data_IF_392791699699
#
_entry.id   IF_392791699699
#
_cell.length_a   1.000
_cell.length_b   1.000
_cell.length_c   1.000
_cell.angle_alpha   90.00
_cell.angle_beta   90.00
_cell.angle_gamma   90.00
#
_symmetry.space_group_name_H-M   'P 1'
#
loop_
_entity.id
_entity.type
_entity.pdbx_description
1 polymer ?
#
# COMPACT_ATOMS: atom_id res chain seq x y z
N UNK A 1 0.96 -25.30 -44.37
CA UNK A 1 0.91 -24.90 -46.00
C UNK A 1 -0.71 -24.23 -45.84
N UNK A 2 -1.03 -24.04 -46.97
CA UNK A 2 -2.52 -23.55 -47.19
C UNK A 2 -3.00 -25.25 -48.10
N UNK A 3 -3.92 -25.16 -47.26
CA UNK A 3 -4.84 -26.45 -47.77
C UNK A 3 -6.19 -26.22 -48.66
N UNK A 4 -6.78 -26.13 -49.68
CA UNK A 4 -7.36 -26.25 -50.41
C UNK A 4 -7.99 -27.38 -51.15
N UNK A 5 -9.69 -28.16 -50.40
CA UNK A 5 -10.18 -29.16 -50.97
C UNK A 5 -11.31 -29.42 -51.03
N UNK A 6 -11.78 -29.25 -52.21
CA UNK A 6 -13.14 -29.11 -53.19
C UNK A 6 -14.06 -30.06 -52.88
N UNK A 7 -13.89 -31.54 -52.38
CA UNK A 7 -15.16 -32.09 -51.39
C UNK A 7 -14.37 -33.17 -50.73
N UNK A 8 -14.67 -32.46 -49.25
CA UNK A 8 -13.87 -33.26 -48.28
C UNK A 8 -15.03 -35.00 -48.17
N UNK A 9 -15.58 -35.54 -48.74
CA UNK A 9 -16.20 -36.79 -48.94
C UNK A 9 -15.68 -37.69 -50.12
N UNK A 10 -14.51 -37.12 -50.55
CA UNK A 10 -13.92 -37.73 -51.92
C UNK A 10 -12.69 -37.59 -51.65
N UNK A 11 -11.99 -36.72 -50.77
CA UNK A 11 -10.40 -36.40 -50.57
C UNK A 11 -10.20 -37.53 -50.07
N UNK A 12 -8.28 -38.64 -50.47
CA UNK A 12 -7.97 -39.69 -50.03
C UNK A 12 -6.70 -38.47 -49.79
N UNK A 13 -6.30 -37.66 -49.10
CA UNK A 13 -4.97 -37.34 -48.51
C UNK A 13 -5.06 -37.06 -47.30
N UNK A 14 -6.43 -36.75 -46.95
CA UNK A 14 -6.90 -36.16 -45.36
C UNK A 14 -8.21 -36.92 -45.00
N UNK A 15 -7.68 -37.41 -43.41
CA UNK A 15 -9.04 -38.11 -43.24
C UNK A 15 -10.37 -36.73 -42.38
N UNK A 16 -11.43 -37.46 -43.40
CA UNK A 16 -12.77 -36.30 -42.67
C UNK A 16 -13.87 -37.33 -42.05
N UNK A 17 -13.55 -38.21 -41.36
CA UNK A 17 -14.53 -40.00 -40.71
C UNK A 17 -15.49 -39.01 -39.29
N UNK A 18 -14.42 -38.07 -38.75
CA UNK A 18 -14.93 -37.39 -37.78
C UNK A 18 -16.00 -35.94 -38.16
N UNK A 19 -15.65 -35.44 -39.25
CA UNK A 19 -16.33 -34.25 -39.91
C UNK A 19 -17.62 -35.06 -40.05
N UNK A 20 -17.44 -35.80 -41.42
CA UNK A 20 -18.54 -36.57 -42.01
C UNK A 20 -19.74 -37.34 -40.54
N UNK A 21 -19.18 -37.89 -39.56
CA UNK A 21 -19.84 -38.41 -38.56
C UNK A 21 -20.67 -36.86 -37.89
N UNK A 22 -20.01 -35.85 -37.61
CA UNK A 22 -20.81 -34.68 -37.05
C UNK A 22 -21.99 -34.40 -37.54
N UNK A 23 -21.86 -34.19 -39.25
CA UNK A 23 -22.38 -33.61 -40.83
C UNK A 23 -23.31 -34.42 -40.26
N UNK A 24 -23.75 -35.80 -40.25
CA UNK A 24 -24.91 -36.75 -40.20
C UNK A 24 -25.75 -36.59 -38.54
N UNK A 25 -25.02 -36.21 -37.98
CA UNK A 25 -26.04 -35.75 -36.53
C UNK A 25 -26.48 -34.34 -36.69
N UNK A 26 -25.34 -33.63 -36.99
CA UNK A 26 -26.18 -32.02 -37.25
C UNK A 26 -26.85 -31.69 -38.50
N UNK A 27 -26.96 -32.35 -39.50
CA UNK A 27 -27.85 -32.46 -40.47
C UNK A 27 -27.09 -31.35 -41.71
N UNK A 28 -25.89 -30.89 -41.67
CA UNK A 28 -25.05 -29.79 -41.75
C UNK A 28 -23.94 -31.06 -43.36
N UNK A 29 -23.31 -30.07 -44.04
CA UNK A 29 -23.13 -30.89 -45.24
C UNK A 29 -21.56 -29.92 -45.29
N UNK A 30 -20.86 -30.22 -45.06
CA UNK A 30 -19.38 -29.68 -44.80
C UNK A 30 -18.60 -30.48 -46.35
N UNK A 31 -18.74 -30.12 -47.50
CA UNK A 31 -17.97 -30.28 -48.60
C UNK A 31 -16.90 -29.86 -49.13
N UNK A 32 -16.81 -28.61 -49.27
CA UNK A 32 -15.62 -27.62 -49.73
C UNK A 32 -15.06 -26.92 -48.47
N UNK A 33 -13.53 -27.02 -48.09
CA UNK A 33 -12.72 -26.29 -47.00
C UNK A 33 -11.51 -25.98 -48.13
N UNK A 34 -11.25 -24.53 -46.81
CA UNK A 34 -10.19 -23.37 -47.29
C UNK A 34 -9.73 -23.47 -45.70
N UNK A 35 -8.35 -24.11 -45.72
CA UNK A 35 -7.93 -24.36 -44.45
C UNK A 35 -6.27 -23.66 -44.97
N UNK A 36 -6.67 -22.31 -43.89
CA UNK A 36 -5.46 -20.84 -44.24
C UNK A 36 -4.17 -21.00 -42.59
N UNK A 37 -3.10 -21.61 -42.91
CA UNK A 37 -2.53 -21.27 -41.88
C UNK A 37 -2.21 -19.64 -41.15
N UNK A 38 -2.42 -19.69 -39.88
CA UNK A 38 -1.95 -18.10 -39.31
C UNK A 38 -0.51 -18.21 -38.81
N UNK A 39 0.38 -17.37 -39.90
CA UNK A 39 1.83 -17.17 -39.28
C UNK A 39 2.17 -15.94 -38.69
N UNK A 40 3.05 -16.10 -37.37
CA UNK A 40 4.04 -14.70 -37.12
C UNK A 40 4.94 -14.33 -38.25
N UNK A 41 5.81 -13.05 -38.06
CA UNK A 41 6.73 -12.85 -38.59
C UNK A 41 8.07 -13.67 -39.02
N UNK A 42 8.46 -14.53 -37.97
CA UNK A 42 9.00 -15.73 -37.91
C UNK A 42 8.64 -17.06 -38.48
N UNK A 43 7.72 -17.00 -39.59
CA UNK A 43 6.96 -18.09 -39.75
C UNK A 43 6.61 -19.19 -39.25
N UNK A 44 6.59 -18.81 -38.11
CA UNK A 44 5.90 -20.28 -37.10
C UNK A 44 4.00 -19.87 -37.16
N UNK A 45 3.48 -21.02 -36.70
CA UNK A 45 1.74 -20.74 -37.30
C UNK A 45 1.38 -20.67 -35.43
N UNK A 46 0.92 -20.04 -35.56
CA UNK A 46 0.28 -19.31 -34.15
C UNK A 46 -1.69 -19.67 -33.97
N UNK A 47 -1.82 -20.13 -35.82
CA UNK A 47 -3.46 -20.65 -35.81
C UNK A 47 -3.71 -20.96 -37.27
N UNK A 48 -4.79 -21.11 -37.42
CA UNK A 48 -5.59 -22.03 -38.58
C UNK A 48 -7.09 -21.08 -38.79
N UNK A 49 -7.05 -20.49 -39.73
CA UNK A 49 -8.51 -19.87 -40.51
C UNK A 49 -8.63 -20.59 -41.47
N UNK A 50 -10.15 -21.50 -40.82
CA UNK A 50 -10.85 -22.58 -42.12
C UNK A 50 -12.20 -21.85 -42.29
N UNK A 51 -12.48 -22.04 -43.51
CA UNK A 51 -13.43 -22.17 -44.64
C UNK A 51 -14.29 -22.98 -44.52
N UNK A 52 -15.54 -23.37 -44.65
CA UNK A 52 -16.12 -24.13 -44.81
C UNK A 52 -17.50 -24.09 -45.62
N UNK A 53 -17.33 -24.39 -46.90
CA UNK A 53 -18.71 -24.56 -48.35
C UNK A 53 -18.74 -23.27 -48.92
N UNK A 54 -17.79 -22.90 -49.91
CA UNK A 54 -17.82 -21.59 -50.95
C UNK A 54 -19.19 -21.83 -51.45
N UNK A 55 -20.04 -20.47 -51.91
CA UNK A 55 -21.48 -20.73 -52.03
C UNK A 55 -21.53 -19.72 -53.27
N UNK A 56 -21.84 -20.16 -54.50
CA UNK A 56 -21.84 -19.98 -55.55
C UNK A 56 -23.28 -18.53 -55.22
N UNK A 57 -22.69 -17.30 -55.72
CA UNK A 57 -23.65 -15.98 -55.32
C UNK A 57 -25.02 -15.76 -56.03
N UNK A 58 -25.11 -16.40 -56.92
CA UNK A 58 -26.59 -16.54 -57.38
C UNK A 58 -26.98 -18.01 -56.93
N UNK A 59 -26.88 -19.12 -57.40
CA UNK A 59 -27.63 -20.49 -57.08
C UNK A 59 -27.48 -21.32 -55.75
N UNK A 60 -26.70 -20.26 -54.81
CA UNK A 60 -26.80 -21.00 -53.34
C UNK A 60 -26.03 -21.71 -52.80
N UNK A 61 -25.42 -22.90 -54.56
CA UNK A 61 -25.59 -24.08 -54.04
C UNK A 61 -23.80 -23.76 -53.55
N UNK A 62 -23.48 -25.10 -53.03
CA UNK A 62 -21.94 -25.36 -52.68
C UNK A 62 -20.76 -25.69 -54.06
N UNK A 63 -19.80 -25.09 -53.85
CA UNK A 63 -18.71 -24.76 -55.07
C UNK A 63 -17.29 -25.08 -54.39
N UNK A 64 -16.30 -24.82 -55.31
CA UNK A 64 -15.35 -25.39 -54.72
C UNK A 64 -14.67 -23.57 -54.32
N UNK A 65 -13.54 -23.66 -53.53
CA UNK A 65 -12.86 -22.34 -53.76
C UNK A 65 -12.16 -22.09 -54.33
N UNK A 66 -12.13 -20.80 -55.49
CA UNK A 66 -10.51 -20.38 -56.33
C UNK A 66 -9.66 -20.38 -55.91
N UNK A 67 -8.49 -19.93 -56.81
CA UNK A 67 -7.22 -19.50 -56.37
C UNK A 67 -7.60 -17.87 -56.19
N UNK A 68 -8.45 -17.23 -56.34
CA UNK A 68 -8.56 -15.60 -56.19
C UNK A 68 -8.87 -15.46 -54.21
N UNK A 69 -9.79 -16.77 -54.42
CA UNK A 69 -10.59 -16.74 -53.33
C UNK A 69 -9.43 -16.69 -52.13
N UNK A 70 -8.64 -17.96 -52.27
CA UNK A 70 -7.70 -18.57 -51.39
C UNK A 70 -6.64 -17.46 -51.43
N UNK A 71 -6.10 -16.60 -52.07
CA UNK A 71 -5.11 -15.18 -52.40
C UNK A 71 -5.42 -14.09 -51.08
N UNK A 72 -7.12 -14.29 -51.43
CA UNK A 72 -7.82 -13.22 -50.66
C UNK A 72 -7.91 -13.58 -48.82
N UNK A 73 -7.96 -14.90 -48.54
CA UNK A 73 -8.48 -15.81 -47.15
C UNK A 73 -6.78 -15.75 -46.64
N UNK A 74 -5.21 -16.27 -47.59
CA UNK A 74 -4.21 -16.13 -47.55
C UNK A 74 -3.39 -14.59 -46.70
N UNK A 75 -3.99 -13.27 -47.86
CA UNK A 75 -3.73 -11.96 -47.52
C UNK A 75 -4.39 -11.58 -45.87
N UNK A 76 -6.33 -12.26 -45.45
CA UNK A 76 -7.16 -11.95 -44.15
C UNK A 76 -6.10 -12.62 -42.91
N UNK A 77 -5.86 -13.90 -43.54
CA UNK A 77 -5.24 -14.75 -42.25
C UNK A 77 -4.26 -14.23 -41.89
N UNK A 78 -2.69 -13.54 -42.93
CA UNK A 78 -1.79 -13.11 -42.89
C UNK A 78 -2.29 -11.92 -41.39
N UNK A 79 -2.89 -10.89 -42.04
CA UNK A 79 -3.47 -9.65 -41.27
C UNK A 79 -3.99 -9.77 -39.91
N UNK A 80 -4.96 -10.79 -39.69
CA UNK A 80 -5.87 -11.07 -38.40
C UNK A 80 -4.38 -11.85 -37.51
N UNK A 81 -3.50 -12.57 -38.46
CA UNK A 81 -2.39 -13.09 -37.38
C UNK A 81 -1.22 -12.10 -36.84
N UNK A 82 -1.17 -10.99 -37.58
CA UNK A 82 -0.50 -9.87 -37.07
C UNK A 82 -1.26 -8.99 -36.03
N UNK A 83 -2.23 -8.89 -35.81
CA UNK A 83 -2.88 -8.53 -35.10
C UNK A 83 -3.43 -9.52 -33.81
N UNK A 84 -3.68 -10.30 -33.70
CA UNK A 84 -3.65 -11.30 -32.60
C UNK A 84 -2.21 -11.73 -32.02
N UNK A 85 -1.05 -11.51 -32.47
CA UNK A 85 0.68 -11.25 -31.98
C UNK A 85 0.41 -10.36 -31.65
N UNK A 86 -0.40 -9.00 -32.03
CA UNK A 86 0.43 -7.37 -31.56
C UNK A 86 -0.52 -7.70 -30.25
N UNK A 87 -1.98 -7.65 -29.82
CA UNK A 87 -2.62 -7.98 -29.08
C UNK A 87 -2.18 -8.81 -27.98
N UNK A 88 -1.55 -9.92 -28.26
CA UNK A 88 -0.73 -11.30 -27.20
C UNK A 88 0.48 -10.01 -26.62
N UNK A 89 1.10 -9.92 -27.55
CA UNK A 89 2.38 -8.94 -27.37
C UNK A 89 2.12 -7.88 -26.34
N UNK A 90 0.76 -6.94 -26.07
CA UNK A 90 0.27 -5.62 -25.89
C UNK A 90 -0.08 -6.36 -23.97
N UNK A 91 -0.75 -7.89 -23.98
CA UNK A 91 -1.16 -8.76 -22.91
C UNK A 91 -0.04 -8.57 -21.93
N UNK A 92 0.79 -9.46 -22.47
CA UNK A 92 2.45 -9.73 -22.21
C UNK A 92 3.13 -8.53 -21.45
N UNK A 93 3.38 -7.85 -22.28
CA UNK A 93 3.66 -6.35 -21.73
C UNK A 93 3.19 -5.73 -20.50
N UNK A 94 1.53 -5.83 -20.84
CA UNK A 94 1.15 -5.25 -19.34
C UNK A 94 1.07 -6.42 -18.57
N UNK A 95 1.22 -7.50 -18.47
CA UNK A 95 1.40 -8.55 -17.09
C UNK A 95 2.62 -8.34 -16.58
N UNK A 96 3.99 -7.90 -17.64
CA UNK A 96 4.67 -8.01 -17.28
C UNK A 96 5.41 -6.15 -16.21
N UNK A 97 4.68 -5.54 -16.81
CA UNK A 97 4.57 -4.12 -16.15
C UNK A 97 3.89 -4.59 -14.68
N UNK A 98 2.99 -5.16 -14.47
CA UNK A 98 1.87 -5.07 -13.16
C UNK A 98 2.60 -5.86 -12.23
N UNK A 99 3.41 -7.31 -12.81
CA UNK A 99 4.25 -7.93 -12.12
C UNK A 99 5.41 -7.03 -11.41
N UNK A 100 6.41 -5.75 -12.30
CA UNK A 100 6.72 -5.37 -12.16
C UNK A 100 6.41 -4.13 -10.47
N UNK A 101 5.33 -3.80 -10.61
CA UNK A 101 4.75 -2.86 -9.90
C UNK A 101 4.79 -4.02 -8.21
N UNK A 102 4.00 -4.77 -8.64
CA UNK A 102 3.82 -5.62 -7.60
C UNK A 102 4.78 -5.96 -6.50
N UNK A 103 6.28 -6.40 -7.78
CA UNK A 103 8.18 -6.62 -7.01
C UNK A 103 8.34 -5.64 -6.53
N UNK A 104 7.76 -4.30 -6.46
CA UNK A 104 8.41 -2.95 -6.54
C UNK A 104 7.62 -2.81 -4.94
N UNK A 105 6.68 -2.58 -5.18
CA UNK A 105 6.00 -2.52 -3.98
C UNK A 105 5.79 -3.30 -2.73
N UNK A 106 6.16 -4.55 -3.32
CA UNK A 106 5.97 -5.88 -1.81
C UNK A 106 7.72 -5.90 -1.42
N UNK A 107 8.59 -5.48 -2.28
CA UNK A 107 9.96 -4.93 -1.58
C UNK A 107 10.22 -4.14 -1.13
N UNK A 108 9.16 -2.97 -0.93
CA UNK A 108 8.95 -1.41 -0.42
C UNK A 108 8.31 -1.85 1.38
N UNK A 109 7.00 -2.75 0.97
CA UNK A 109 6.39 -3.11 1.71
C UNK A 109 7.47 -4.25 3.27
N UNK A 110 8.37 -5.08 2.48
CA UNK A 110 9.18 -5.80 3.20
C UNK A 110 10.63 -4.85 4.02
N UNK A 111 10.48 -3.79 3.70
CA UNK A 111 11.98 -2.76 4.62
C UNK A 111 11.29 -2.95 5.57
N UNK A 112 10.15 -2.65 6.05
CA UNK A 112 9.67 -2.47 7.50
C UNK A 112 8.67 -3.79 7.69
N UNK A 113 9.22 -4.39 8.58
CA UNK A 113 8.43 -5.41 9.68
C UNK A 113 7.11 -5.52 9.36
N UNK A 114 6.14 -4.30 9.20
CA UNK A 114 5.42 -3.86 9.56
C UNK A 114 4.04 -3.24 8.23
N UNK A 115 5.08 -3.45 6.73
CA UNK A 115 4.29 -3.00 6.31
C UNK A 115 3.76 -4.39 5.37
N UNK A 116 4.10 -5.41 5.17
CA UNK A 116 3.32 -6.47 4.38
C UNK A 116 2.02 -6.54 4.04
N UNK A 117 2.13 -6.57 3.05
CA UNK A 117 0.98 -6.42 1.63
C UNK A 117 0.22 -5.32 2.03
N UNK A 118 0.60 -4.27 2.48
CA UNK A 118 0.09 -2.97 3.00
C UNK A 118 -0.65 -2.53 1.40
N UNK A 119 0.48 -2.14 0.87
CA UNK A 119 0.52 -1.57 -0.85
C UNK A 119 -0.59 -2.52 -1.64
N UNK A 120 -0.64 -4.05 -1.15
CA UNK A 120 -1.68 -4.51 -2.25
C UNK A 120 -3.20 -4.63 -1.29
N UNK A 121 -2.92 -4.33 0.17
CA UNK A 121 -4.39 -4.28 0.81
C UNK A 121 -5.05 -2.72 0.49
N UNK A 122 -4.53 -1.65 0.66
CA UNK A 122 -4.70 -0.38 0.18
C UNK A 122 -5.53 -0.82 -1.08
N UNK A 123 -4.81 -1.24 -2.44
CA UNK A 123 -5.03 -1.39 -3.66
C UNK A 123 -6.43 -1.90 -4.08
N UNK A 124 -6.53 -2.97 -2.88
CA UNK A 124 -7.98 -3.90 -3.23
C UNK A 124 -8.70 -2.89 -2.54
N UNK A 125 -8.63 -2.09 -1.27
CA UNK A 125 -9.76 -1.20 -0.72
C UNK A 125 -10.32 -0.45 -1.24
N UNK A 126 -9.14 0.28 -1.80
CA UNK A 126 -9.42 1.12 -2.80
C UNK A 126 -10.62 1.07 -3.97
N UNK A 127 -10.17 0.02 -4.36
CA UNK A 127 -10.69 -0.83 -5.94
C UNK A 127 -12.33 -1.32 -4.98
N UNK A 128 -12.34 -1.62 -4.10
CA UNK A 128 -14.15 -1.97 -3.54
C UNK A 128 -14.49 -0.63 -3.03
N UNK A 129 -13.60 0.39 -2.80
CA UNK A 129 -14.70 1.54 -3.09
C UNK A 129 -15.00 2.45 -3.65
N UNK A 130 -13.99 2.44 -5.11
CA UNK A 130 -14.78 3.26 -6.18
C UNK A 130 -15.78 2.10 -7.09
N UNK A 131 -15.61 0.81 -6.64
CA UNK A 131 -16.93 0.19 -7.06
C UNK A 131 -17.67 -0.11 -6.16
N UNK A 132 -17.96 0.90 -4.81
CA UNK A 132 -19.22 0.71 -4.10
C UNK A 132 -19.58 1.93 -4.40
N UNK A 133 -19.08 3.40 -4.89
CA UNK A 133 -19.26 4.48 -5.40
C UNK A 133 -19.57 4.73 -6.59
N UNK A 134 -18.95 3.74 -7.97
CA UNK A 134 -19.80 3.62 -9.40
C UNK A 134 -20.84 3.03 -9.31
N UNK A 135 -21.31 2.24 -8.09
CA UNK A 135 -22.54 1.81 -8.21
C UNK A 135 -23.72 2.39 -7.54
N UNK A 136 -23.17 3.35 -6.92
CA UNK A 136 -24.06 4.16 -6.10
C UNK A 136 -25.17 5.23 -7.15
N UNK A 137 -26.32 5.09 -7.13
CA UNK A 137 -27.44 6.22 -7.85
C UNK A 137 -27.80 7.60 -7.45
N UNK A 138 -27.44 7.50 -5.89
CA UNK A 138 -27.91 8.75 -5.52
C UNK A 138 -27.00 9.66 -4.22
N UNK A 139 -26.85 10.25 -3.75
CA UNK A 139 -25.98 11.83 -3.26
C UNK A 139 -25.12 11.98 -4.04
N UNK A 140 -23.93 13.02 -3.71
CA UNK A 140 -23.31 14.20 -4.34
C UNK A 140 -22.38 13.15 -5.65
N UNK A 141 -21.90 12.04 -5.30
CA UNK A 141 -21.01 10.92 -6.24
C UNK A 141 -21.12 10.26 -7.25
N UNK A 142 -23.33 10.17 -7.07
CA UNK A 142 -24.16 9.28 -8.47
C UNK A 142 -23.50 9.53 -9.67
N UNK A 143 -22.93 10.85 -10.44
CA UNK A 143 -22.70 11.32 -11.14
C UNK A 143 -20.92 10.11 -11.67
N UNK A 144 -20.52 9.60 -10.90
CA UNK A 144 -19.03 9.39 -10.66
C UNK A 144 -19.26 7.82 -11.59
N UNK A 145 -18.46 7.83 -12.70
CA UNK A 145 -18.47 6.53 -13.59
C UNK A 145 -16.61 5.88 -13.59
N UNK A 146 -16.52 4.81 -13.49
CA UNK A 146 -15.19 4.13 -14.16
C UNK A 146 -15.16 3.51 -15.33
N UNK A 147 -14.59 3.43 -16.27
CA UNK A 147 -14.19 2.13 -17.02
C UNK A 147 -13.42 1.04 -16.50
N UNK A 148 -12.90 0.37 -17.31
CA UNK A 148 -11.99 -0.89 -17.48
C UNK A 148 -10.81 -0.20 -17.02
N UNK A 149 -10.49 1.09 -17.62
CA UNK A 149 -9.02 1.58 -17.68
C UNK A 149 -8.96 2.20 -16.30
N UNK A 150 -9.79 3.16 -16.34
CA UNK A 150 -10.38 3.81 -14.81
C UNK A 150 -9.35 2.73 -13.92
N UNK A 151 -10.40 1.90 -13.67
CA UNK A 151 -10.01 0.64 -12.38
C UNK A 151 -8.69 0.28 -12.56
N UNK A 152 -8.36 0.51 -13.76
CA UNK A 152 -6.77 -0.11 -13.87
C UNK A 152 -5.67 0.85 -13.46
N UNK A 153 -5.77 2.12 -13.70
CA UNK A 153 -5.42 3.26 -13.27
C UNK A 153 -5.12 3.73 -12.06
N UNK A 154 -6.35 3.59 -11.43
CA UNK A 154 -6.46 3.37 -9.32
C UNK A 154 -5.68 2.18 -9.24
N UNK A 155 -5.93 0.92 -9.89
CA UNK A 155 -5.12 0.02 -9.12
C UNK A 155 -3.92 -0.18 -8.59
N UNK A 156 -3.10 0.92 -10.39
CA UNK A 156 -1.51 0.80 -10.42
C UNK A 156 -1.33 2.40 -9.35
N UNK A 157 -2.12 3.24 -9.20
CA UNK A 157 -1.72 4.27 -8.00
C UNK A 157 -1.94 3.69 -6.87
N UNK A 158 -2.95 2.87 -6.37
CA UNK A 158 -2.65 2.36 -5.00
C UNK A 158 -1.76 1.07 -4.51
N UNK A 159 -1.18 0.22 -5.63
CA UNK A 159 -0.04 -0.02 -5.72
C UNK A 159 1.74 0.86 -5.54
N UNK A 160 1.26 2.01 -6.04
CA UNK A 160 2.62 2.66 -6.31
C UNK A 160 2.69 3.65 -4.71
N UNK A 161 1.41 4.01 -4.28
CA UNK A 161 0.93 5.27 -3.60
C UNK A 161 2.44 5.59 -2.26
N UNK A 162 2.96 4.77 -1.81
CA UNK A 162 4.21 4.64 -1.13
C UNK A 162 5.59 4.63 -1.51
N UNK A 163 5.43 4.62 -2.83
CA UNK A 163 6.82 3.77 -3.57
C UNK A 163 8.18 4.86 -2.97
N UNK A 164 7.78 6.02 -2.77
CA UNK A 164 8.96 7.02 -1.87
C UNK A 164 9.39 6.68 -0.80
N UNK A 165 8.45 5.69 0.00
CA UNK A 165 9.36 5.26 1.60
C UNK A 165 10.50 4.91 0.99
N UNK A 166 10.99 4.35 -0.33
CA UNK A 166 12.02 3.70 -0.70
C UNK A 166 13.22 4.21 -0.08
N UNK A 167 13.39 5.77 -0.36
CA UNK A 167 13.96 6.59 0.59
C UNK A 167 14.15 6.42 1.66
N UNK A 168 13.45 6.24 2.69
CA UNK A 168 12.98 7.21 3.60
C UNK A 168 14.45 5.67 4.71
N UNK A 169 14.64 6.04 5.55
CA UNK A 169 16.04 5.02 6.30
C UNK A 169 15.03 4.00 7.44
N UNK A 170 15.22 2.90 7.49
CA UNK A 170 14.64 2.23 7.91
C UNK A 170 14.73 2.16 9.73
N UNK A 171 15.46 2.74 10.20
CA UNK A 171 15.54 3.39 11.78
C UNK A 171 14.39 4.49 12.08
N UNK A 172 14.00 5.42 11.32
CA UNK A 172 13.01 5.98 11.26
C UNK A 172 11.65 5.47 11.13
N UNK A 173 11.50 5.04 10.23
CA UNK A 173 10.07 4.14 9.34
C UNK A 173 9.66 2.87 11.08
N UNK A 174 10.42 2.34 11.49
CA UNK A 174 10.37 1.49 12.72
C UNK A 174 10.96 1.68 13.46
N UNK A 175 11.05 3.26 13.96
CA UNK A 175 11.36 3.82 15.58
C UNK A 175 10.14 3.46 16.26
N UNK A 176 10.90 2.16 17.05
CA UNK A 176 9.87 1.87 18.17
C UNK A 176 9.85 2.32 19.73
N UNK A 177 11.07 3.11 19.99
CA UNK A 177 11.39 4.31 21.32
C UNK A 177 11.86 5.62 20.48
N UNK A 178 11.60 6.85 21.93
CA UNK A 178 11.94 8.30 21.62
C UNK A 178 13.17 7.86 21.02
N UNK A 179 14.61 7.01 21.82
CA UNK A 179 15.77 6.61 21.60
C UNK A 179 16.02 6.34 20.78
N UNK A 180 15.34 5.60 19.82
CA UNK A 180 15.99 4.43 19.17
C UNK A 180 16.40 5.67 17.93
N UNK A 181 18.06 5.02 17.15
CA UNK A 181 18.15 5.14 15.51
C UNK A 181 19.04 4.28 15.41
N UNK A 182 19.86 3.98 14.99
CA UNK A 182 20.29 2.78 14.33
C UNK A 182 20.08 1.14 15.52
N UNK A 183 20.08 1.32 16.49
CA UNK A 183 20.00 1.46 17.83
C UNK A 183 19.22 1.72 19.20
N UNK A 184 18.96 1.35 19.80
CA UNK A 184 18.02 1.99 21.11
C UNK A 184 19.45 2.37 22.16
N UNK A 185 19.49 4.24 21.99
CA UNK A 185 20.18 4.52 22.82
C UNK A 185 19.97 4.63 24.30
N UNK A 186 18.86 3.97 25.05
CA UNK A 186 18.33 3.71 26.22
C UNK A 186 19.51 2.95 27.00
N UNK A 187 20.21 1.67 26.12
CA UNK A 187 21.17 1.71 27.06
C UNK A 187 22.58 2.34 27.12
N UNK A 188 22.81 3.50 26.21
CA UNK A 188 24.24 4.15 26.69
C UNK A 188 23.77 4.94 28.14
N UNK A 189 22.25 5.41 28.41
CA UNK A 189 21.77 6.32 29.33
C UNK A 189 22.24 5.25 30.38
N UNK A 190 21.22 4.15 30.31
CA UNK A 190 21.57 3.35 31.45
C UNK A 190 23.16 3.20 31.68
N UNK A 191 24.34 2.87 30.96
CA UNK A 191 26.19 2.96 31.17
C UNK A 191 26.06 4.54 31.65
N UNK A 192 25.42 5.68 31.14
CA UNK A 192 25.73 6.80 31.88
C UNK A 192 25.36 6.61 33.81
N UNK A 193 24.30 5.91 33.77
CA UNK A 193 23.58 5.79 34.83
C UNK A 193 24.66 5.47 36.04
N UNK A 194 24.91 4.01 35.69
CA UNK A 194 26.18 3.44 36.17
C UNK A 194 27.42 3.99 36.49
N UNK A 195 28.16 5.16 35.49
CA UNK A 195 28.99 5.98 35.76
C UNK A 195 28.69 6.88 37.24
N UNK A 196 27.39 7.53 37.16
CA UNK A 196 26.77 8.29 38.18
C UNK A 196 26.93 7.58 39.61
N UNK A 197 26.38 6.51 39.65
CA UNK A 197 27.14 5.52 40.77
C UNK A 197 27.91 5.18 41.24
N UNK A 198 28.92 5.20 40.45
CA UNK A 198 30.27 4.81 40.16
C UNK A 198 31.00 6.24 40.83
N UNK A 199 30.59 7.29 40.54
CA UNK A 199 31.59 8.10 41.04
C UNK A 199 30.97 9.00 42.41
N UNK A 200 29.48 8.70 42.48
CA UNK A 200 29.23 8.42 43.73
C UNK A 200 29.76 7.90 44.77
N UNK A 201 29.93 6.49 44.72
CA UNK A 201 30.81 5.78 45.30
C UNK A 201 32.14 6.11 45.73
N UNK A 202 33.16 6.84 44.62
CA UNK A 202 34.34 7.23 44.83
C UNK A 202 34.87 8.32 45.10
N UNK A 203 33.27 9.03 45.28
CA UNK A 203 33.38 10.69 46.57
C UNK A 203 33.41 10.34 47.80
N UNK A 204 32.31 9.19 48.19
CA UNK A 204 31.95 8.47 49.40
C UNK A 204 33.10 8.20 50.22
N UNK A 205 34.07 7.04 49.57
CA UNK A 205 35.31 6.38 49.41
C UNK A 205 36.33 7.26 50.21
N UNK A 206 36.06 7.90 49.46
CA UNK A 206 37.34 9.76 49.73
C UNK A 206 37.01 10.63 50.70
N UNK A 207 35.44 10.55 51.05
CA UNK A 207 35.41 11.44 52.28
C UNK A 207 35.08 10.34 53.78
N UNK A 208 35.13 9.36 53.47
CA UNK A 208 35.77 7.72 54.28
C UNK A 208 37.32 7.88 54.93
N UNK A 209 37.88 7.83 53.95
CA UNK A 209 39.74 8.17 53.72
C UNK A 209 39.97 9.93 54.47
N UNK A 210 39.18 10.38 54.79
CA UNK A 210 39.35 11.84 55.32
C UNK A 210 38.72 12.35 56.51
N UNK A 211 37.58 11.54 57.06
CA UNK A 211 36.51 11.67 58.16
C UNK A 211 36.27 10.26 58.54
N UNK A 212 35.88 9.95 59.88
CA UNK A 212 35.57 8.42 60.41
C UNK A 212 34.07 8.65 60.57
N UNK A 213 33.23 8.73 60.01
CA UNK A 213 31.97 8.86 59.55
C UNK A 213 31.07 7.28 59.76
N UNK A 214 30.16 6.97 60.67
CA UNK A 214 29.71 5.98 60.46
C UNK A 214 28.34 5.85 59.27
N UNK A 215 28.27 7.02 58.85
CA UNK A 215 26.31 6.44 58.15
C UNK A 215 26.66 7.29 56.70
N UNK A 216 27.88 6.48 56.21
CA UNK A 216 28.14 6.86 54.64
C UNK A 216 27.33 5.37 54.11
N UNK A 217 27.23 4.52 54.34
CA UNK A 217 26.36 3.30 54.21
C UNK A 217 25.07 3.74 53.77
N UNK A 218 24.44 4.12 54.10
CA UNK A 218 23.07 4.28 53.97
C UNK A 218 22.92 5.58 53.53
N UNK A 219 23.80 6.55 53.28
CA UNK A 219 23.72 7.32 52.37
C UNK A 219 23.84 6.98 50.75
N UNK A 220 24.59 6.37 50.57
CA UNK A 220 25.04 5.64 49.35
C UNK A 220 23.99 5.01 48.52
N UNK A 221 23.24 4.06 49.85
CA UNK A 221 21.91 2.86 49.52
C UNK A 221 21.17 3.67 49.06
N UNK A 222 20.92 5.12 49.56
CA UNK A 222 19.68 6.13 49.54
C UNK A 222 20.13 6.80 48.18
N UNK A 223 21.30 7.23 48.02
CA UNK A 223 21.90 7.70 46.32
C UNK A 223 21.59 6.48 45.33
N UNK A 224 21.97 5.86 45.44
CA UNK A 224 21.72 4.70 44.16
C UNK A 224 20.12 4.51 44.27
N UNK A 225 19.61 4.13 45.61
CA UNK A 225 17.66 4.18 45.29
C UNK A 225 17.29 5.23 44.26
N UNK A 226 17.68 6.61 44.27
CA UNK A 226 17.70 7.31 43.73
C UNK A 226 17.60 7.73 42.75
N UNK A 227 19.00 7.34 42.07
CA UNK A 227 19.19 6.84 40.68
C UNK A 227 18.58 5.60 39.56
N UNK A 228 18.35 4.90 39.99
CA UNK A 228 17.69 3.92 39.85
C UNK A 228 16.42 4.33 39.05
N UNK A 229 15.78 4.85 40.53
CA UNK A 229 14.44 5.16 40.22
C UNK A 229 14.32 6.23 38.82
N UNK A 230 15.59 7.03 39.00
CA UNK A 230 15.30 8.16 38.00
C UNK A 230 15.90 7.17 36.70
N UNK A 231 16.79 6.78 36.40
CA UNK A 231 17.01 5.78 35.12
C UNK A 231 15.60 5.13 34.84
N UNK A 232 14.71 4.70 35.78
CA UNK A 232 13.60 3.72 35.45
C UNK A 232 12.44 4.49 35.36
N UNK A 233 12.22 5.95 35.54
CA UNK A 233 11.94 6.69 35.00
C UNK A 233 11.69 6.76 33.48
N UNK A 234 13.07 7.51 33.07
CA UNK A 234 14.06 7.72 31.64
C UNK A 234 13.16 6.90 30.97
N UNK A 235 13.40 5.07 31.29
CA UNK A 235 12.78 4.07 30.35
C UNK A 235 11.39 4.00 30.63
N UNK A 236 10.58 4.29 31.27
CA UNK A 236 9.46 4.63 31.20
C UNK A 236 8.82 5.67 29.87
N UNK A 237 9.83 6.89 30.12
CA UNK A 237 9.23 7.87 29.08
C UNK A 237 10.16 7.72 27.66
N UNK A 238 11.15 6.48 27.57
CA UNK A 238 11.03 6.31 25.93
C UNK A 238 10.29 5.58 25.42
N UNK A 239 9.34 4.90 25.92
CA UNK A 239 8.47 4.52 25.29
C UNK A 239 7.72 4.74 24.63
N UNK A 240 7.27 4.81 23.58
CA UNK A 240 6.00 5.87 22.66
C UNK A 240 4.88 5.46 23.59
N UNK A 241 3.84 6.81 23.47
CA UNK A 241 2.69 7.13 23.89
C UNK A 241 1.53 8.43 23.62
N UNK A 242 0.33 7.76 23.57
CA UNK A 242 -0.62 8.41 22.77
C UNK A 242 -0.41 10.32 23.50
N UNK A 243 -0.02 10.24 24.49
CA UNK A 243 0.30 11.52 25.02
C UNK A 243 1.47 11.51 26.68
N UNK A 244 2.44 12.81 26.96
CA UNK A 244 3.23 12.56 28.13
C UNK A 244 2.65 14.35 28.63
N UNK A 245 2.46 13.88 29.73
CA UNK A 245 2.05 14.73 31.12
C UNK A 245 3.16 15.80 30.76
N UNK A 246 3.04 17.63 31.66
CA UNK A 246 3.99 18.19 31.38
C UNK A 246 4.82 18.09 32.66
N UNK A 247 4.55 17.91 33.71
CA UNK A 247 4.85 17.08 34.92
C UNK A 247 5.93 16.08 34.76
N UNK A 248 5.98 15.31 33.95
CA UNK A 248 6.77 14.49 33.09
C UNK A 248 7.87 15.07 32.56
N UNK A 249 7.92 15.94 31.54
CA UNK A 249 8.90 16.62 31.17
C UNK A 249 10.09 17.59 31.91
N UNK A 250 8.92 18.38 32.86
CA UNK A 250 10.01 18.67 33.78
C UNK A 250 11.33 18.05 34.22
N UNK A 251 10.21 16.78 35.26
CA UNK A 251 11.14 15.74 35.54
C UNK A 251 12.14 15.48 34.79
N UNK A 252 11.97 15.09 33.45
CA UNK A 252 12.97 14.52 31.97
C UNK A 252 14.23 15.85 32.18
N UNK A 253 13.88 17.24 32.29
CA UNK A 253 14.82 17.92 32.17
C UNK A 253 15.21 18.00 33.72
N UNK A 254 14.71 17.43 34.64
CA UNK A 254 15.97 17.94 35.89
C UNK A 254 16.53 16.66 36.05
N UNK A 255 16.13 15.64 35.06
CA UNK A 255 16.97 14.32 35.61
C UNK A 255 18.59 14.61 34.10
N UNK A 256 17.66 15.84 33.30
CA UNK A 256 19.04 15.87 32.38
C UNK A 256 19.92 16.71 32.85
N UNK A 257 20.23 17.48 34.38
CA UNK A 257 20.81 18.32 34.69
C UNK A 257 21.92 17.56 35.49
N UNK A 258 22.15 16.18 35.99
CA UNK A 258 23.39 15.29 36.08
C UNK A 258 24.32 15.82 35.98
N UNK A 259 25.61 15.80 36.05
CA UNK A 259 26.63 16.00 35.74
C UNK A 259 27.69 14.87 35.96
N UNK A 260 28.43 14.73 34.74
CA UNK A 260 29.35 13.18 34.56
C UNK A 260 30.42 14.16 33.57
N UNK A 261 32.02 13.74 34.01
CA UNK A 261 32.67 13.63 33.54
C UNK A 261 32.74 12.98 31.86
N UNK A 262 32.97 13.58 30.90
CA UNK A 262 33.25 12.90 29.81
C UNK A 262 34.76 12.42 29.31
N UNK A 263 34.55 11.64 28.30
CA UNK A 263 35.69 11.01 28.12
C UNK A 263 37.05 11.62 27.63
N UNK A 264 36.57 13.60 27.48
CA UNK A 264 37.79 14.30 26.97
C UNK A 264 37.91 15.25 28.11
N UNK A 265 37.33 14.60 29.32
CA UNK A 265 37.74 15.36 31.24
C UNK A 265 37.06 16.47 31.24
N UNK A 266 35.67 16.51 30.30
CA UNK A 266 35.20 18.00 30.74
C UNK A 266 34.14 17.47 31.38
N UNK A 267 33.25 18.28 32.10
CA UNK A 267 31.73 18.32 32.51
C UNK A 267 30.39 18.28 31.82
N UNK A 268 29.34 17.08 31.71
CA UNK A 268 28.38 17.79 30.43
C UNK A 268 27.40 16.84 31.32
N UNK A 269 26.66 17.04 30.70
CA UNK A 269 24.81 16.86 31.06
C UNK A 269 25.09 15.66 30.99
N UNK A 270 24.61 14.90 31.48
CA UNK A 270 23.67 13.23 31.45
C UNK A 270 22.97 12.76 30.38
N UNK A 271 21.84 13.86 29.84
CA UNK A 271 21.48 13.33 28.51
C UNK A 271 21.40 14.53 27.36
N UNK A 272 22.13 14.36 26.39
CA UNK A 272 22.86 15.06 25.04
C UNK A 272 21.02 16.02 24.80
N UNK A 273 21.17 17.07 24.22
CA UNK A 273 20.63 17.85 23.76
C UNK A 273 19.36 16.95 22.82
N UNK A 274 19.94 16.24 22.19
CA UNK A 274 19.34 15.37 20.95
C UNK A 274 17.88 14.33 21.97
N UNK A 275 18.73 13.91 22.75
CA UNK A 275 18.15 12.83 23.69
C UNK A 275 17.36 13.04 24.54
N UNK A 276 17.57 14.47 25.21
CA UNK A 276 16.40 15.22 25.73
C UNK A 276 15.39 15.95 25.11
N UNK A 277 15.47 16.10 23.77
CA UNK A 277 14.49 16.77 22.92
C UNK A 277 13.30 15.33 22.80
N UNK A 278 14.28 13.90 22.46
CA UNK A 278 13.53 13.09 22.00
C UNK A 278 12.53 12.75 23.20
N UNK A 279 12.88 12.28 24.64
CA UNK A 279 12.61 12.18 25.43
C UNK A 279 11.02 13.21 25.93
N UNK A 280 11.37 14.13 25.82
CA UNK A 280 10.25 14.75 25.79
C UNK A 280 9.37 15.08 24.06
N UNK A 281 9.02 13.80 23.87
CA UNK A 281 8.18 14.31 22.39
C UNK A 281 6.72 13.64 23.10
N UNK A 282 5.92 14.55 22.91
CA UNK A 282 4.05 14.68 23.69
C UNK A 282 3.38 13.32 23.00
N UNK A 283 3.72 13.09 22.15
CA UNK A 283 2.99 12.13 21.34
C UNK A 283 3.65 11.15 20.06
N UNK A 284 3.94 9.84 20.08
CA UNK A 284 4.77 9.31 19.51
C UNK A 284 5.61 8.72 19.65
N UNK A 285 6.86 8.88 18.99
CA UNK A 285 8.41 8.23 18.99
C UNK A 285 9.02 9.45 18.09
N UNK A 286 8.48 9.84 17.08
CA UNK A 286 9.54 10.53 16.50
C UNK A 286 9.27 12.06 16.94
N UNK A 287 10.42 12.92 16.54
CA UNK A 287 10.51 13.94 16.64
C UNK A 287 9.77 14.74 15.58
N UNK A 288 10.49 16.49 15.63
CA UNK A 288 9.50 17.71 14.52
C UNK A 288 10.69 17.11 12.83
N UNK A 289 12.10 16.76 13.53
CA UNK A 289 12.97 16.50 12.07
C UNK A 289 12.45 14.94 11.35
N UNK A 290 12.30 14.03 11.98
CA UNK A 290 12.14 12.45 11.80
C UNK A 290 10.48 12.84 11.31
N UNK A 291 9.34 13.75 11.61
CA UNK A 291 8.25 13.94 11.20
C UNK A 291 8.35 14.33 9.65
N UNK A 292 9.55 15.57 9.49
CA UNK A 292 9.37 16.04 8.11
C UNK A 292 10.11 14.68 7.27
N UNK A 293 10.91 14.29 8.04
CA UNK A 293 11.70 13.20 6.88
C UNK A 293 10.79 11.75 6.53
N UNK A 294 9.76 11.48 7.39
CA UNK A 294 8.68 10.71 6.95
C UNK A 294 7.48 11.82 5.99
N UNK A 295 7.12 12.68 6.37
CA UNK A 295 6.44 13.16 5.23
C UNK A 295 6.75 13.03 3.95
N UNK A 296 8.59 13.34 3.85
CA UNK A 296 8.75 13.37 2.52
C UNK A 296 8.72 12.76 1.83
N UNK A 297 8.48 11.33 1.84
CA UNK A 297 7.84 10.09 1.30
C UNK A 297 7.01 10.40 -0.06
N UNK A 298 6.16 11.37 0.13
CA UNK A 298 4.68 11.68 -1.10
C UNK A 298 5.36 12.61 -1.49
N UNK A 299 6.70 12.98 -1.67
CA UNK A 299 7.22 14.49 -2.71
C UNK A 299 8.08 13.26 -3.18
N UNK A 300 8.87 12.57 -2.77
CA UNK A 300 9.30 11.36 -3.52
C UNK A 300 8.79 10.62 -4.14
N UNK A 301 7.73 9.72 -3.91
CA UNK A 301 6.59 9.18 -4.80
C UNK A 301 5.91 9.61 -5.90
N UNK A 302 5.58 10.93 -5.97
CA UNK A 302 4.97 12.08 -6.52
C UNK A 302 6.33 12.10 -7.86
N UNK A 303 7.53 12.40 -7.20
CA UNK A 303 8.97 12.65 -8.66
C UNK A 303 9.45 11.87 -8.67
N UNK A 304 8.74 10.53 -8.26
CA UNK A 304 9.32 8.53 -8.90
C UNK A 304 8.20 8.66 -9.96
N UNK A 305 6.64 8.89 -9.62
CA UNK A 305 6.14 8.47 -10.39
C UNK A 305 5.92 9.49 -11.58
N UNK A 306 6.21 10.62 -11.71
CA UNK A 306 6.22 11.96 -12.41
C UNK A 306 7.30 11.45 -14.06
N UNK A 307 8.45 11.09 -13.55
CA UNK A 307 9.31 10.78 -14.15
C UNK A 307 9.06 9.11 -15.26
N UNK A 308 7.80 8.76 -14.99
CA UNK A 308 7.61 7.42 -15.96
C UNK A 308 6.89 7.94 -17.01
N UNK A 309 7.01 7.19 -18.18
CA UNK A 309 6.17 7.54 -19.50
C UNK A 309 5.10 7.49 -19.42
N UNK A 310 4.05 7.55 -18.78
CA UNK A 310 2.76 7.14 -18.81
C UNK A 310 1.96 7.00 -19.97
N UNK A 311 0.91 5.97 -20.28
CA UNK A 311 0.48 5.80 -21.76
C UNK A 311 -0.98 6.58 -21.12
N UNK A 312 -1.84 7.23 -22.00
CA UNK A 312 -3.20 8.03 -21.85
C UNK A 312 -3.97 7.70 -20.86
N UNK A 313 -4.00 6.37 -20.32
CA UNK A 313 -4.66 5.50 -19.38
C UNK A 313 -4.06 5.75 -18.20
N UNK A 314 -2.78 5.96 -18.05
CA UNK A 314 -2.02 5.64 -16.81
C UNK A 314 -1.80 7.41 -16.37
N UNK A 315 -2.29 8.09 -17.14
CA UNK A 315 -1.49 9.61 -16.94
C UNK A 315 -1.88 10.42 -15.82
N UNK A 316 -2.82 10.03 -14.65
CA UNK A 316 -2.87 10.29 -13.20
C UNK A 316 -2.79 9.55 -12.28
N UNK A 317 -1.71 8.38 -12.43
CA UNK A 317 -1.54 7.41 -11.55
C UNK A 317 -0.36 8.54 -10.53
N UNK A 318 0.22 9.49 -10.85
CA UNK A 318 1.23 10.53 -9.86
C UNK A 318 -0.31 11.35 -9.44
N UNK A 319 -1.28 11.28 -9.81
CA UNK A 319 -2.13 12.69 -8.32
C UNK A 319 -2.88 12.16 -7.89
N UNK A 320 -3.39 10.26 -8.23
CA UNK A 320 -3.84 9.69 -7.05
C UNK A 320 -3.09 9.18 -6.11
N UNK A 321 -2.07 8.50 -6.56
CA UNK A 321 -0.92 8.21 -5.69
C UNK A 321 -0.72 9.15 -4.44
N UNK A 322 -0.17 10.98 -5.55
CA UNK A 322 0.82 11.49 -4.60
C UNK A 322 -0.50 12.04 -3.50
N UNK A 323 -1.99 12.09 -3.99
CA UNK A 323 -2.71 12.62 -3.13
C UNK A 323 -3.43 12.04 -1.85
N UNK A 324 -3.25 11.14 -1.79
CA UNK A 324 -3.49 9.80 -0.46
C UNK A 324 -3.05 10.84 1.30
N UNK A 325 -2.29 11.61 1.19
CA UNK A 325 -2.44 12.65 2.67
C UNK A 325 -3.03 13.91 2.67
N UNK A 326 -3.50 14.39 1.39
CA UNK A 326 -4.03 15.08 1.30
C UNK A 326 -5.87 15.24 1.94
N UNK A 327 -6.11 16.35 2.89
CA UNK A 327 -7.23 16.20 3.70
C UNK A 327 -8.26 17.02 2.61
N UNK A 328 -9.84 17.00 2.98
CA UNK A 328 -10.68 17.68 2.35
C UNK A 328 -10.55 18.95 3.01
N UNK A 329 -10.23 19.52 3.60
CA UNK A 329 -10.26 20.29 4.65
C UNK A 329 -8.80 21.65 4.11
N UNK A 330 -8.13 20.91 3.59
CA UNK A 330 -6.80 21.69 3.02
C UNK A 330 -5.70 21.55 4.17
N UNK A 331 -5.82 20.81 5.01
CA UNK A 331 -4.66 20.92 6.00
C UNK A 331 -3.70 19.51 5.80
N UNK A 332 -4.27 19.16 4.44
CA UNK A 332 -3.12 17.66 3.88
C UNK A 332 -1.99 18.32 3.87
N UNK A 333 -0.96 17.39 3.06
CA UNK A 333 0.39 17.44 2.52
C UNK A 333 0.24 16.63 1.51
N UNK A 334 0.92 16.76 0.09
CA UNK A 334 2.11 17.78 0.09
C UNK A 334 1.76 19.37 -0.51
N UNK A 335 0.77 19.41 -0.98
CA UNK A 335 0.09 20.50 -1.90
C UNK A 335 -0.68 21.24 -0.99
N UNK A 336 -1.40 20.86 0.26
CA UNK A 336 -2.89 21.39 0.46
C UNK A 336 -3.76 21.20 -0.09
N UNK A 337 -4.27 20.49 -0.88
CA UNK A 337 -5.45 20.43 -1.74
C UNK A 337 -6.45 20.18 -1.04
N UNK A 338 -7.81 21.37 -1.21
CA UNK A 338 -9.14 20.85 -0.71
C UNK A 338 -9.73 20.08 -1.52
N UNK A 339 -10.74 19.61 -1.13
CA UNK A 339 -11.69 18.05 -1.53
C UNK A 339 -12.15 18.69 -2.80
N UNK A 340 -12.63 19.49 -3.04
CA UNK A 340 -12.74 20.30 -4.88
C UNK A 340 -11.53 20.15 -5.25
N UNK A 341 -10.31 20.78 -4.72
CA UNK A 341 -9.10 20.00 -5.78
C UNK A 341 -8.71 19.05 -5.94
N UNK A 342 -9.15 17.78 -5.40
CA UNK A 342 -8.80 16.64 -5.24
C UNK A 342 -10.24 16.05 -6.68
N UNK A 343 -9.56 14.62 -7.42
CA UNK A 343 -10.17 13.62 -7.47
C UNK A 343 -11.31 13.13 -7.02
N UNK A 344 -11.71 12.56 -7.15
CA UNK A 344 -12.94 11.09 -6.15
C UNK A 344 -11.95 9.58 -6.01
N UNK A 345 -10.99 9.54 -6.89
CA UNK A 345 -9.85 8.82 -6.92
C UNK A 345 -9.12 8.92 -5.92
N UNK A 346 -8.63 9.94 -5.44
CA UNK A 346 -7.16 10.62 -5.02
C UNK A 346 -7.74 10.77 -3.27
N UNK A 347 -9.38 10.96 -3.04
CA UNK A 347 -10.14 11.08 -1.79
C UNK A 347 -10.44 8.99 -1.17
N UNK A 348 -10.62 8.85 -2.05
CA UNK A 348 -10.77 7.08 -2.28
C UNK A 348 -9.68 6.59 -1.58
N UNK A 349 -8.20 6.49 -2.19
CA UNK A 349 -7.33 6.07 -1.58
C UNK A 349 -6.89 7.09 -0.39
N UNK A 350 -7.19 8.17 -0.10
CA UNK A 350 -6.72 8.40 1.41
C UNK A 350 -7.75 8.15 2.04
N UNK A 351 -8.73 8.01 2.36
CA UNK A 351 -10.33 6.63 2.90
C UNK A 351 -9.60 5.61 3.44
N UNK A 352 -8.91 4.79 2.04
CA UNK A 352 -8.58 3.57 2.52
C UNK A 352 -7.30 3.18 2.70
N UNK A 353 -5.92 4.12 2.71
CA UNK A 353 -4.62 4.16 3.37
C UNK A 353 -5.39 4.25 4.84
N UNK A 354 -6.30 5.54 5.26
CA UNK A 354 -6.09 5.48 6.72
C UNK A 354 -6.73 4.23 7.45
N UNK A 355 -7.73 3.80 6.84
CA UNK A 355 -8.80 2.41 7.48
C UNK A 355 -7.80 0.92 7.13
N UNK A 356 -6.93 1.05 6.11
CA UNK A 356 -5.67 -0.21 6.42
C UNK A 356 -4.96 -0.32 7.62
N UNK A 357 -4.75 1.43 7.50
CA UNK A 357 -3.53 1.71 8.54
C UNK A 357 -4.19 1.34 10.22
N UNK A 358 -5.34 1.87 10.31
CA UNK A 358 -5.97 1.80 11.60
C UNK A 358 -5.93 0.33 11.72
N UNK A 359 -6.77 -0.57 10.58
CA UNK A 359 -6.97 -2.35 11.14
C UNK A 359 -5.64 -2.97 10.85
N UNK A 360 -4.84 -2.17 10.29
CA UNK A 360 -3.02 -3.03 10.07
C UNK A 360 -3.21 -4.21 11.60
N UNK A 361 -2.66 -5.69 11.46
CA UNK A 361 -2.51 -6.60 12.04
C UNK A 361 -1.02 -6.64 12.84
N UNK A 362 -0.53 -6.48 11.57
CA UNK A 362 1.24 -6.74 11.45
C UNK A 362 1.97 -5.60 12.69
N UNK A 363 1.55 -4.64 13.45
CA UNK A 363 2.47 -3.91 14.21
C UNK A 363 2.66 -4.34 15.79
N UNK A 364 4.21 -4.90 16.14
CA UNK A 364 4.57 -5.60 16.97
C UNK A 364 4.06 -4.77 18.15
N UNK A 365 4.45 -3.55 18.49
CA UNK A 365 4.12 -2.41 19.40
C UNK A 365 2.56 -2.43 19.85
N UNK A 366 1.61 -2.62 18.99
CA UNK A 366 0.26 -1.92 19.18
C UNK A 366 -0.79 -3.67 18.56
N UNK A 367 -1.48 -3.71 19.73
CA UNK A 367 -2.91 -4.52 19.68
C UNK A 367 -3.51 -4.39 18.21
N UNK A 368 -3.86 -5.53 17.44
CA UNK A 368 -4.93 -5.29 16.32
C UNK A 368 -6.21 -4.63 17.12
N UNK A 369 -6.35 -3.28 16.13
CA UNK A 369 -7.45 -2.62 16.78
C UNK A 369 -8.67 -3.17 16.41
N UNK A 370 -9.80 -2.91 17.10
CA UNK A 370 -11.27 -3.77 16.87
C UNK A 370 -12.09 -2.92 15.69
N UNK A 371 -12.79 -3.19 15.17
CA UNK A 371 -13.24 -3.05 13.84
C UNK A 371 -13.87 -1.51 14.28
N UNK A 372 -14.68 -1.93 15.62
CA UNK A 372 -15.90 -0.74 15.84
C UNK A 372 -14.48 0.33 16.13
N UNK A 373 -13.77 0.25 17.11
CA UNK A 373 -12.98 1.23 17.20
C UNK A 373 -12.33 2.02 15.75
N UNK A 374 -12.10 1.41 15.16
CA UNK A 374 -11.14 1.71 13.71
C UNK A 374 -12.12 2.60 12.83
N UNK A 375 -13.61 2.02 12.98
CA UNK A 375 -14.93 3.12 12.30
C UNK A 375 -14.87 3.91 12.97
N UNK A 376 -14.97 4.05 14.30
CA UNK A 376 -15.39 5.63 15.50
C UNK A 376 -13.99 6.03 15.16
N UNK A 377 -12.89 6.20 14.67
CA UNK A 377 -11.94 7.40 14.95
C UNK A 377 -12.29 7.80 13.03
N UNK A 378 -11.92 6.58 12.24
CA UNK A 378 -12.76 7.26 11.23
C UNK A 378 -13.73 8.29 10.84
N UNK A 379 -14.89 7.64 11.93
CA UNK A 379 -15.80 8.95 11.48
C UNK A 379 -15.71 10.25 12.41
N UNK A 380 -14.33 9.83 13.29
CA UNK A 380 -13.58 11.58 13.87
C UNK A 380 -13.47 11.87 12.89
N UNK A 381 -12.53 11.50 12.50
CA UNK A 381 -11.68 12.34 10.87
C UNK A 381 -12.79 12.52 9.67
N UNK A 382 -14.01 12.01 9.78
CA UNK A 382 -14.99 12.82 8.74
C UNK A 382 -15.49 14.15 9.29
N UNK A 383 -15.74 13.93 10.90
CA UNK A 383 -16.14 15.24 11.92
C UNK A 383 -15.07 16.52 11.47
N UNK A 384 -13.91 15.99 11.55
CA UNK A 384 -12.60 16.78 11.79
C UNK A 384 -12.73 16.97 10.39
N UNK A 385 -13.36 17.02 8.62
CA UNK A 385 -13.59 16.81 7.51
C UNK A 385 -11.92 16.74 6.53
N UNK A 386 -11.54 15.59 7.36
CA UNK A 386 -10.24 15.04 6.88
C UNK A 386 -10.34 14.44 5.84
N UNK A 387 -11.57 13.28 5.74
CA UNK A 387 -11.73 12.81 4.97
C UNK A 387 -13.42 13.30 4.47
N UNK A 388 -13.55 12.51 2.79
CA UNK A 388 -14.72 12.99 2.36
C UNK A 388 -15.64 12.17 3.06
N UNK A 389 -17.12 13.64 3.21
CA UNK A 389 -18.05 12.99 4.06
C UNK A 389 -19.02 11.86 3.08
N UNK A 390 -19.06 12.27 2.31
CA UNK A 390 -20.09 11.67 1.10
C UNK A 390 -19.32 9.73 0.92
N UNK A 391 -18.28 9.89 0.62
CA UNK A 391 -17.07 8.73 0.37
C UNK A 391 -17.72 7.86 1.74
N UNK A 392 -17.31 8.54 2.97
CA UNK A 392 -17.53 7.63 4.34
C UNK A 392 -18.80 7.19 4.24
N UNK A 393 -19.70 7.92 3.88
CA UNK A 393 -21.12 7.33 4.06
C UNK A 393 -21.26 6.23 2.89
N UNK A 394 -20.93 6.55 1.89
CA UNK A 394 -20.87 5.25 1.11
C UNK A 394 -20.45 4.07 1.42
N UNK A 395 -19.15 4.55 2.36
CA UNK A 395 -18.25 3.03 2.88
C UNK A 395 -19.15 2.01 3.80
N UNK A 396 -19.81 2.76 4.62
CA UNK A 396 -20.88 2.70 5.63
C UNK A 396 -21.68 1.87 5.06
N UNK A 397 -22.60 2.33 4.49
CA UNK A 397 -24.12 2.24 3.59
C UNK A 397 -24.11 0.57 2.94
N UNK A 398 -22.75 0.71 2.04
CA UNK A 398 -22.44 -0.23 1.07
C UNK A 398 -21.37 -1.41 1.72
N UNK A 399 -21.37 -1.33 3.25
CA UNK A 399 -20.76 -2.18 4.32
C UNK A 399 -19.39 -2.64 3.38
N UNK A 400 -18.72 -1.91 3.23
CA UNK A 400 -16.94 -1.78 2.10
C UNK A 400 -16.08 -2.64 2.96
N UNK A 401 -16.69 -1.74 4.67
CA UNK A 401 -15.43 -2.20 5.33
C UNK A 401 -15.62 -3.44 6.03
N UNK A 402 -16.92 -3.91 6.16
CA UNK A 402 -17.03 -5.62 6.62
C UNK A 402 -16.74 -6.42 5.53
N UNK A 403 -16.92 -6.39 3.84
CA UNK A 403 -16.48 -6.87 2.99
C UNK A 403 -14.69 -6.77 3.12
N UNK A 404 -14.31 -5.84 3.06
CA UNK A 404 -12.97 -5.95 3.46
C UNK A 404 -12.20 -6.87 4.68
N UNK A 405 -12.77 -6.31 5.96
CA UNK A 405 -12.61 -7.18 7.32
C UNK A 405 -12.72 -8.46 6.88
N UNK A 406 -13.71 -9.05 6.47
CA UNK A 406 -14.04 -10.12 6.41
C UNK A 406 -13.46 -11.33 5.55
N UNK A 407 -12.41 -10.88 4.56
CA UNK A 407 -11.03 -10.62 3.99
C UNK A 407 -9.82 -10.71 4.44
N UNK A 408 -9.55 -9.49 5.39
CA UNK A 408 -8.30 -9.57 5.83
C UNK A 408 -8.11 -9.07 7.24
N UNK A 409 -9.15 -9.15 7.91
CA UNK A 409 -9.06 -8.82 9.37
C UNK A 409 -8.99 -10.52 10.60
N UNK A 410 -8.61 -10.34 11.59
CA UNK A 410 -8.12 -11.42 12.41
C UNK A 410 -9.71 -11.54 13.02
N UNK A 411 -10.17 -12.62 12.85
CA UNK A 411 -11.38 -12.94 13.56
C UNK A 411 -11.92 -12.34 15.33
N UNK A 412 -10.55 -12.12 15.68
CA UNK A 412 -10.58 -11.37 17.32
C UNK A 412 -10.87 -9.91 17.00
N UNK A 413 -10.38 -8.98 15.76
CA UNK A 413 -10.60 -7.91 15.75
C UNK A 413 -12.41 -7.52 14.61
N UNK A 414 -13.44 -8.68 14.76
CA UNK A 414 -14.36 -8.62 14.43
C UNK A 414 -15.67 -8.90 15.15
N UNK A 415 -15.44 -7.19 16.21
CA UNK A 415 -16.66 -7.35 16.93
C UNK A 415 -17.82 -6.66 16.04
N UNK A 416 -18.67 -6.37 17.24
CA UNK A 416 -20.03 -5.81 16.84
C UNK A 416 -19.81 -4.07 16.87
N UNK A 417 -20.38 -3.80 15.32
CA UNK A 417 -20.39 -2.38 15.13
C UNK A 417 -21.91 -2.16 15.20
N UNK A 418 -22.22 -1.03 16.21
CA UNK A 418 -23.41 -0.15 16.29
C UNK A 418 -23.12 1.36 14.79
N UNK A 419 -23.58 1.23 13.95
CA UNK A 419 -23.37 2.04 12.87
C UNK A 419 -24.37 3.19 12.88
N UNK A 420 -25.00 3.29 14.10
CA UNK A 420 -25.96 5.05 14.40
C UNK A 420 -25.29 5.65 15.30
N UNK A 421 -24.47 4.70 16.18
CA UNK A 421 -23.66 5.44 17.06
C UNK A 421 -22.26 5.95 16.55
N UNK A 422 -22.04 5.66 14.76
CA UNK A 422 -20.83 6.50 14.64
C UNK A 422 -20.67 7.72 14.54
N UNK A 423 -19.56 8.14 15.05
CA UNK A 423 -19.39 9.90 14.81
C UNK A 423 -19.43 9.98 13.21
N UNK A 424 -20.16 11.20 13.19
CA UNK A 424 -20.47 11.80 11.50
C UNK A 424 -21.07 10.79 10.76
N UNK A 425 -21.77 9.83 11.28
CA UNK A 425 -22.54 8.71 10.34
C UNK A 425 -23.92 8.84 9.85
N UNK A 426 -24.16 9.52 8.92
CA UNK A 426 -25.52 10.19 8.42
C UNK A 426 -26.36 8.97 7.86
N UNK A 427 -27.82 9.18 8.88
CA UNK A 427 -29.00 7.68 8.15
C UNK A 427 -29.74 8.20 7.28
N UNK A 428 -29.47 9.73 6.64
CA UNK A 428 -30.44 9.83 6.19
C UNK A 428 -29.87 10.20 4.11
N UNK A 429 -28.06 10.18 4.21
CA UNK A 429 -28.10 9.25 2.83
C UNK A 429 -28.23 8.32 2.65
#
# INVERSE_FOLDING_TARGET
KTINIPNAYEDTEFEFSGTQAFDKQSGYYSKSFLTVPMKNNDGEVIGVLQLINALNPITKEITIFGTAEQELVESLASQAAMSLVNQRLLDDQRHLFESLIELIATAIDDKSPYTGGHCRRVSELTLMLADAVNNTDNGPLKEFVMDKDDYYELKVAGWLHDCGKITIPEFIIDKSTKLETIFDRIHLVDARFEILKRDAEIALLREQLNSNTDDLEAKLAKKFAKLDEERDFLHRCNKGREFMPYEWKERVLHIAQHRLTMPDGKEGYLLSEEELENLNITKGTLNSAERKVIKSHINVSISMLDTLPYPKYLKNVPEYAGGHHEHVDGSGYPKGLTGEQMSVQARIMGLADIFEALTARDRPYKQPMPLSLALTILGKEKQANHIDPDLFDIFIKKKVYLKYAKKFLLKKQLDEVNITELPGYNPSF
#
